data_IF_880165529522
#
_entry.id   IF_880165529522
#
_cell.length_a   1.000
_cell.length_b   1.000
_cell.length_c   1.000
_cell.angle_alpha   90.00
_cell.angle_beta   90.00
_cell.angle_gamma   90.00
#
_symmetry.space_group_name_H-M   'P 1'
#
loop_
_entity.id
_entity.type
_entity.pdbx_description
1 polymer ?
#
# COMPACT_ATOMS: atom_id res chain seq x y z
N UNK A 1 5.43 -8.00 -38.00
CA UNK A 1 5.08 -7.14 -36.63
C UNK A 1 5.10 -8.43 -35.56
N UNK A 2 6.12 -8.32 -35.31
CA UNK A 2 6.81 -8.94 -33.23
C UNK A 2 7.43 -7.58 -32.66
N UNK A 3 7.02 -7.22 -31.74
CA UNK A 3 7.60 -6.62 -30.28
C UNK A 3 6.51 -5.54 -29.75
N UNK A 4 5.31 -5.58 -29.97
CA UNK A 4 4.00 -4.73 -29.58
C UNK A 4 3.32 -5.48 -28.33
N UNK A 5 2.92 -5.08 -27.23
CA UNK A 5 2.42 -5.85 -25.82
C UNK A 5 3.06 -6.64 -24.87
N UNK A 6 4.11 -7.23 -24.07
CA UNK A 6 4.32 -6.87 -23.13
C UNK A 6 4.54 -5.95 -22.32
N UNK A 7 3.55 -6.46 -21.29
CA UNK A 7 3.16 -5.17 -20.09
C UNK A 7 4.34 -5.25 -19.26
N UNK A 8 5.13 -4.00 -19.90
CA UNK A 8 5.93 -4.21 -18.32
C UNK A 8 5.53 -2.77 -17.56
N UNK A 9 4.37 -3.03 -17.34
CA UNK A 9 3.99 -1.84 -16.26
C UNK A 9 3.18 -1.85 -15.07
N UNK A 10 3.54 -3.69 -14.83
CA UNK A 10 3.75 -4.20 -13.57
C UNK A 10 4.71 -4.32 -12.48
N UNK A 11 5.83 -4.23 -12.79
CA UNK A 11 7.62 -4.81 -12.39
C UNK A 11 7.64 -3.65 -11.66
N UNK A 12 7.67 -2.13 -11.84
CA UNK A 12 7.98 -0.92 -10.79
C UNK A 12 7.32 -0.71 -10.18
N UNK A 13 6.01 -1.17 -9.28
CA UNK A 13 5.10 -0.41 -8.58
C UNK A 13 4.75 -1.86 -7.69
N UNK A 14 5.17 -3.08 -8.13
CA UNK A 14 4.78 -3.69 -6.90
C UNK A 14 6.22 -4.05 -6.07
N UNK A 15 7.58 -3.70 -6.36
CA UNK A 15 8.66 -3.24 -5.67
C UNK A 15 8.47 -2.08 -4.82
N UNK A 16 7.25 -1.28 -4.80
CA UNK A 16 7.21 0.15 -3.85
C UNK A 16 6.39 -0.04 -2.76
N UNK A 17 5.46 -1.92 -2.65
CA UNK A 17 4.97 -1.76 -1.48
C UNK A 17 5.43 -2.47 -0.50
N UNK A 18 6.49 -1.95 -0.21
CA UNK A 18 7.29 -2.57 1.38
C UNK A 18 6.38 -2.56 2.23
N UNK A 19 5.39 -3.91 2.77
CA UNK A 19 4.31 -3.76 3.97
C UNK A 19 5.12 -2.82 4.81
N UNK A 20 4.78 -1.63 5.66
CA UNK A 20 4.62 -0.88 6.64
C UNK A 20 3.51 -1.85 7.78
N UNK A 21 4.27 -2.80 8.33
CA UNK A 21 3.43 -3.49 9.37
C UNK A 21 2.10 -3.02 10.35
N UNK A 22 1.35 -2.69 9.65
CA UNK A 22 0.23 -3.04 10.09
C UNK A 22 -0.25 -4.16 10.22
N UNK A 23 -0.12 -5.15 11.39
CA UNK A 23 -0.73 -6.33 10.80
C UNK A 23 -1.88 -6.85 11.42
N UNK A 24 -2.41 -7.54 11.02
CA UNK A 24 -3.84 -8.68 10.90
C UNK A 24 -4.64 -7.92 9.78
N UNK A 25 -5.45 -7.29 9.75
CA UNK A 25 -6.80 -7.39 8.64
C UNK A 25 -5.92 -6.89 7.30
N UNK A 26 -5.53 -5.77 7.30
CA UNK A 26 -4.61 -5.59 5.92
C UNK A 26 -4.14 -6.35 5.28
N UNK A 27 -3.35 -7.18 5.97
CA UNK A 27 -2.07 -8.40 5.62
C UNK A 27 -3.31 -9.19 4.70
N UNK A 28 -3.96 -9.88 5.54
CA UNK A 28 -5.02 -11.08 4.99
C UNK A 28 -6.13 -10.40 4.08
N UNK A 29 -6.63 -9.61 3.52
CA UNK A 29 -7.47 -8.90 2.94
C UNK A 29 -6.40 -8.74 1.60
N UNK A 30 -5.00 -7.76 1.73
CA UNK A 30 -4.05 -8.15 0.57
C UNK A 30 -3.93 -9.24 -0.20
N UNK A 31 -3.54 -10.47 0.74
CA UNK A 31 -3.53 -11.67 0.30
C UNK A 31 -4.94 -12.11 -0.65
N UNK A 32 -5.50 -12.06 -0.02
CA UNK A 32 -7.17 -12.73 -0.78
C UNK A 32 -7.20 -11.42 -1.83
N UNK A 33 -6.75 -10.75 -1.80
CA UNK A 33 -6.77 -9.93 -3.10
C UNK A 33 -6.08 -10.17 -4.14
N UNK A 34 -4.98 -10.36 -3.95
CA UNK A 34 -3.49 -10.70 -4.32
C UNK A 34 -3.87 -11.96 -5.19
N UNK A 35 -4.47 -13.15 -4.42
CA UNK A 35 -4.62 -14.23 -5.09
C UNK A 35 -5.54 -14.15 -6.17
N UNK A 36 -6.90 -13.68 -5.77
CA UNK A 36 -7.96 -13.95 -7.20
C UNK A 36 -7.19 -12.75 -8.42
N UNK A 37 -6.66 -11.77 -8.12
CA UNK A 37 -5.68 -11.34 -9.15
C UNK A 37 -5.46 -12.04 -9.56
N UNK A 38 -4.16 -12.73 -9.26
CA UNK A 38 -3.44 -13.85 -9.88
C UNK A 38 -4.32 -14.72 -10.26
N UNK A 39 -5.46 -15.38 -10.20
CA UNK A 39 -6.58 -16.60 -10.90
C UNK A 39 -6.57 -15.58 -12.33
N UNK A 40 -7.51 -14.24 -12.02
CA UNK A 40 -8.33 -13.62 -13.00
C UNK A 40 -6.96 -13.62 -13.92
N UNK A 41 -5.55 -13.09 -13.57
CA UNK A 41 -4.54 -12.85 -14.35
C UNK A 41 -4.25 -14.27 -15.45
N UNK A 42 -4.14 -15.40 -15.01
CA UNK A 42 -3.52 -16.52 -15.30
C UNK A 42 -4.66 -16.56 -16.31
N UNK A 43 -5.96 -16.87 -15.98
CA UNK A 43 -7.11 -17.16 -16.81
C UNK A 43 -6.94 -15.79 -18.27
N UNK A 44 -6.87 -14.68 -18.21
CA UNK A 44 -6.54 -13.95 -19.18
C UNK A 44 -5.26 -14.41 -20.36
N UNK A 45 -4.39 -14.52 -19.40
CA UNK A 45 -3.29 -15.61 -20.04
C UNK A 45 -3.39 -16.95 -21.07
N UNK A 46 -4.47 -17.64 -20.56
CA UNK A 46 -4.95 -18.70 -21.11
C UNK A 46 -5.88 -18.88 -21.96
N UNK A 47 -6.76 -17.84 -21.70
CA UNK A 47 -7.58 -17.01 -23.22
C UNK A 47 -6.67 -16.67 -24.21
N UNK A 48 -5.77 -15.91 -24.13
CA UNK A 48 -5.12 -15.10 -25.24
C UNK A 48 -3.66 -16.29 -25.58
N UNK A 49 -3.66 -17.53 -25.10
CA UNK A 49 -2.95 -18.41 -26.02
C UNK A 49 -4.25 -19.05 -26.91
N UNK A 50 -5.27 -19.34 -26.31
CA UNK A 50 -6.59 -20.13 -26.95
C UNK A 50 -6.81 -18.91 -27.94
N UNK A 51 -7.35 -18.25 -28.24
CA UNK A 51 -7.01 -17.13 -29.47
C UNK A 51 -5.59 -17.09 -30.19
N UNK A 52 -4.82 -16.89 -29.63
CA UNK A 52 -3.84 -17.60 -31.05
C UNK A 52 -3.37 -18.37 -31.22
N UNK A 53 -3.75 -18.95 -30.90
CA UNK A 53 -4.04 -21.01 -31.67
C UNK A 53 -4.86 -21.20 -32.11
N UNK A 54 -6.16 -20.65 -32.33
CA UNK A 54 -7.99 -20.37 -33.29
C UNK A 54 -6.87 -19.86 -34.10
N UNK A 55 -6.35 -18.42 -34.12
CA UNK A 55 -5.89 -17.66 -34.92
C UNK A 55 -4.82 -18.40 -36.03
N UNK A 56 -4.27 -18.86 -35.22
CA UNK A 56 -3.12 -19.76 -36.31
C UNK A 56 -3.88 -20.67 -37.11
N UNK A 57 -5.05 -21.42 -36.81
CA UNK A 57 -5.78 -22.29 -37.77
C UNK A 57 -6.09 -21.75 -38.57
N UNK A 58 -7.10 -20.60 -38.22
CA UNK A 58 -7.90 -20.23 -39.30
C UNK A 58 -6.82 -19.18 -40.47
N UNK A 59 -5.61 -18.87 -40.02
CA UNK A 59 -4.87 -18.69 -41.01
C UNK A 59 -4.98 -19.40 -41.71
N UNK A 60 -3.86 -20.67 -41.23
CA UNK A 60 -3.95 -22.20 -41.91
C UNK A 60 -5.07 -22.31 -42.76
N UNK A 61 -6.27 -22.96 -42.10
CA UNK A 61 -7.43 -23.12 -43.37
C UNK A 61 -7.46 -22.03 -44.39
N UNK A 62 -7.62 -20.97 -44.34
CA UNK A 62 -7.35 -19.97 -45.41
C UNK A 62 -6.56 -19.75 -46.01
N UNK A 63 -5.15 -19.98 -45.91
CA UNK A 63 -4.28 -19.87 -46.28
C UNK A 63 -4.66 -21.75 -47.69
N UNK A 64 -5.12 -22.37 -46.93
CA UNK A 64 -5.19 -23.66 -47.71
C UNK A 64 -6.51 -23.53 -48.86
N UNK A 65 -7.02 -22.81 -48.51
CA UNK A 65 -8.53 -22.45 -49.75
C UNK A 65 -7.86 -21.72 -50.53
N UNK A 66 -7.12 -20.78 -50.35
CA UNK A 66 -6.41 -20.30 -51.63
C UNK A 66 -6.02 -20.76 -52.28
N UNK A 67 -4.79 -21.95 -51.82
CA UNK A 67 -3.97 -22.68 -52.67
C UNK A 67 -4.84 -23.56 -53.86
N UNK A 68 -5.88 -23.92 -52.91
CA UNK A 68 -7.29 -24.49 -53.42
C UNK A 68 -8.23 -24.02 -55.03
N UNK A 69 -7.99 -22.72 -54.82
CA UNK A 69 -8.74 -21.83 -56.11
C UNK A 69 -8.72 -22.14 -57.82
N UNK A 70 -7.73 -23.52 -57.98
CA UNK A 70 -8.46 -23.88 -59.39
C UNK A 70 -8.72 -25.48 -59.86
N UNK A 71 -9.08 -26.43 -59.06
CA UNK A 71 -9.29 -27.50 -58.97
C UNK A 71 -10.55 -27.92 -58.62
N UNK A 72 -11.60 -27.26 -58.06
CA UNK A 72 -12.93 -27.85 -57.64
C UNK A 72 -13.01 -29.49 -56.83
N UNK A 73 -13.93 -29.59 -56.51
CA UNK A 73 -14.03 -30.91 -56.10
C UNK A 73 -14.51 -31.54 -54.54
N UNK A 74 -14.51 -32.52 -54.24
CA UNK A 74 -15.17 -33.25 -52.81
C UNK A 74 -13.69 -32.26 -51.76
N UNK A 75 -12.78 -32.57 -52.36
CA UNK A 75 -11.53 -31.85 -51.36
C UNK A 75 -11.58 -30.41 -50.88
N UNK A 76 -11.95 -29.38 -52.15
CA UNK A 76 -12.58 -28.03 -52.01
C UNK A 76 -13.66 -27.95 -51.10
N UNK A 77 -14.34 -28.90 -51.56
CA UNK A 77 -15.84 -28.68 -50.64
C UNK A 77 -15.48 -28.86 -49.01
N UNK A 78 -14.65 -29.89 -48.69
CA UNK A 78 -14.17 -29.74 -47.16
C UNK A 78 -13.53 -28.66 -47.04
N UNK A 79 -12.11 -28.67 -47.46
CA UNK A 79 -11.55 -27.17 -47.01
C UNK A 79 -11.98 -26.23 -46.96
N UNK A 80 -13.27 -25.72 -47.69
CA UNK A 80 -13.72 -24.52 -47.72
C UNK A 80 -14.98 -24.92 -46.35
N UNK A 81 -15.14 -25.99 -46.46
CA UNK A 81 -16.21 -26.52 -44.56
C UNK A 81 -14.95 -26.21 -43.40
N UNK A 82 -13.82 -26.34 -43.22
CA UNK A 82 -13.30 -26.66 -42.47
C UNK A 82 -12.59 -25.10 -41.73
N UNK A 83 -12.53 -24.38 -43.22
CA UNK A 83 -12.60 -22.71 -43.09
C UNK A 83 -13.47 -21.62 -42.31
N UNK A 84 -14.55 -22.55 -42.21
CA UNK A 84 -15.65 -22.00 -41.92
C UNK A 84 -15.83 -22.37 -40.54
N UNK A 85 -15.53 -22.98 -40.02
CA UNK A 85 -15.51 -23.77 -38.63
C UNK A 85 -14.32 -22.80 -37.81
N UNK A 86 -12.81 -23.20 -38.42
CA UNK A 86 -11.94 -22.52 -37.90
C UNK A 86 -12.26 -20.91 -37.66
N UNK A 87 -13.05 -20.42 -38.98
CA UNK A 87 -13.72 -19.28 -38.39
C UNK A 87 -14.34 -18.56 -37.43
N UNK A 88 -15.52 -19.66 -37.54
CA UNK A 88 -16.18 -19.16 -36.03
C UNK A 88 -15.55 -19.66 -34.92
N UNK A 89 -14.53 -20.92 -34.77
CA UNK A 89 -14.00 -20.61 -33.54
C UNK A 89 -12.96 -19.78 -33.15
N UNK A 90 -12.86 -19.10 -34.34
CA UNK A 90 -11.81 -17.61 -33.97
C UNK A 90 -12.50 -16.60 -33.25
N UNK A 91 -13.41 -16.31 -34.07
CA UNK A 91 -14.41 -15.11 -33.56
C UNK A 91 -14.89 -15.45 -32.03
N UNK A 92 -15.39 -16.85 -32.00
CA UNK A 92 -15.39 -17.42 -30.67
C UNK A 92 -14.27 -17.04 -29.18
N UNK A 93 -13.21 -17.09 -29.60
CA UNK A 93 -11.68 -17.12 -28.85
C UNK A 93 -11.77 -15.69 -28.75
N UNK A 94 -12.07 -14.78 -29.67
CA UNK A 94 -11.63 -13.31 -29.79
C UNK A 94 -12.76 -12.50 -29.24
N UNK A 95 -14.11 -13.04 -29.35
CA UNK A 95 -15.39 -12.35 -28.21
C UNK A 95 -14.84 -12.73 -26.58
N UNK A 96 -14.78 -14.06 -26.19
CA UNK A 96 -14.03 -14.66 -25.14
C UNK A 96 -12.86 -13.96 -24.52
N UNK A 97 -11.71 -13.35 -25.69
CA UNK A 97 -10.38 -12.46 -24.86
C UNK A 97 -10.88 -10.82 -24.54
N UNK A 98 -12.13 -10.85 -25.30
CA UNK A 98 -12.91 -9.13 -24.88
C UNK A 98 -13.38 -9.63 -23.77
N UNK A 99 -14.22 -10.31 -23.18
CA UNK A 99 -15.19 -10.32 -22.18
C UNK A 99 -14.26 -10.75 -21.08
N UNK A 100 -13.13 -11.16 -21.05
CA UNK A 100 -12.11 -11.82 -20.07
C UNK A 100 -11.33 -10.51 -19.41
N UNK A 101 -11.08 -9.86 -20.53
CA UNK A 101 -10.19 -8.27 -20.12
C UNK A 101 -11.09 -7.41 -19.86
N UNK A 102 -12.51 -7.23 -20.11
CA UNK A 102 -13.32 -6.45 -19.36
C UNK A 102 -13.76 -6.91 -18.01
N UNK A 103 -14.25 -8.28 -17.89
CA UNK A 103 -13.78 -9.02 -16.67
C UNK A 103 -12.52 -8.36 -15.60
N UNK A 104 -11.47 -8.77 -15.90
CA UNK A 104 -10.59 -8.24 -15.30
C UNK A 104 -10.20 -6.61 -14.68
N UNK A 105 -10.45 -5.79 -15.67
CA UNK A 105 -10.38 -4.65 -15.64
C UNK A 105 -11.74 -4.51 -14.26
N UNK A 106 -12.92 -4.66 -14.57
CA UNK A 106 -13.93 -4.37 -13.99
C UNK A 106 -13.56 -4.75 -12.06
N UNK A 107 -12.40 -5.87 -12.37
CA UNK A 107 -12.44 -6.61 -10.62
C UNK A 107 -11.24 -5.51 -9.84
N UNK A 108 -10.62 -4.98 -10.93
CA UNK A 108 -9.46 -4.03 -10.54
C UNK A 108 -10.17 -2.82 -10.36
N UNK A 109 -11.32 -2.46 -10.57
CA UNK A 109 -11.95 -0.96 -10.36
C UNK A 109 -12.60 -1.10 -9.07
N UNK A 110 -13.35 -1.92 -9.32
CA UNK A 110 -14.10 -2.32 -8.23
C UNK A 110 -13.54 -2.13 -6.60
N UNK A 111 -12.50 -2.64 -6.47
CA UNK A 111 -11.19 -3.28 -5.03
C UNK A 111 -10.00 -1.98 -5.58
N UNK A 112 -9.92 -1.35 -6.18
CA UNK A 112 -8.81 0.00 -6.07
C UNK A 112 -9.25 1.13 -6.24
N UNK A 113 -10.21 1.73 -6.93
CA UNK A 113 -10.84 2.73 -7.03
C UNK A 113 -11.52 3.10 -5.61
N UNK A 114 -11.20 4.75 -5.06
CA UNK A 114 -11.81 4.66 -3.77
C UNK A 114 -13.33 5.79 -4.23
N UNK A 115 -13.20 6.95 -5.42
CA UNK A 115 -14.29 7.37 -5.39
C UNK A 115 -15.26 5.87 -6.48
N UNK A 116 -16.58 6.16 -5.52
CA UNK A 116 -17.60 5.73 -6.04
C UNK A 116 -18.56 6.13 -7.09
N UNK A 117 -18.35 7.48 -7.72
CA UNK A 117 -18.94 7.15 -9.16
C UNK A 117 -17.82 6.90 -10.02
N UNK A 118 -16.43 7.01 -10.04
CA UNK A 118 -15.94 7.02 -10.62
C UNK A 118 -15.98 4.69 -11.15
N UNK A 119 -16.22 4.30 -10.04
CA UNK A 119 -16.37 2.76 -9.50
C UNK A 119 -17.93 2.44 -10.44
N UNK A 120 -18.98 3.28 -10.37
CA UNK A 120 -20.38 3.18 -10.84
C UNK A 120 -20.28 2.94 -12.59
N UNK A 121 -19.62 4.57 -13.20
CA UNK A 121 -19.11 4.93 -14.24
C UNK A 121 -18.54 3.38 -14.87
N UNK A 122 -17.49 2.99 -14.21
CA UNK A 122 -16.72 1.59 -14.86
C UNK A 122 -17.85 0.48 -14.66
N UNK A 123 -18.80 0.11 -13.68
CA UNK A 123 -19.09 -1.03 -13.84
C UNK A 123 -20.37 -1.15 -14.48
N UNK A 124 -21.03 0.30 -15.12
CA UNK A 124 -21.63 0.86 -16.22
C UNK A 124 -21.49 0.47 -17.42
N UNK A 125 -20.60 1.23 -17.55
CA UNK A 125 -19.87 0.91 -19.22
C UNK A 125 -19.07 -0.38 -19.45
N UNK A 126 -18.45 -1.18 -18.85
CA UNK A 126 -18.21 -2.56 -18.92
C UNK A 126 -19.21 -3.62 -19.19
N UNK A 127 -20.78 -2.90 -18.12
CA UNK A 127 -21.38 -4.31 -18.33
C UNK A 127 -22.28 -3.98 -19.77
N UNK A 128 -22.44 -2.75 -20.24
CA UNK A 128 -23.18 -2.43 -21.44
C UNK A 128 -22.20 -3.36 -22.50
N UNK A 129 -20.84 -3.62 -22.38
CA UNK A 129 -19.97 -3.82 -23.28
C UNK A 129 -19.89 -5.30 -23.46
N UNK A 130 -20.23 -5.81 -22.16
CA UNK A 130 -20.01 -7.60 -21.78
C UNK A 130 -21.91 -7.96 -22.16
N UNK A 131 -22.78 -6.88 -22.36
CA UNK A 131 -24.03 -7.63 -22.80
C UNK A 131 -24.03 -7.70 -24.09
N UNK A 132 -23.36 -6.69 -25.07
CA UNK A 132 -22.90 -6.62 -26.47
C UNK A 132 -22.04 -8.28 -27.03
N UNK A 133 -21.34 -7.85 -26.17
CA UNK A 133 -20.72 -9.31 -26.52
C UNK A 133 -21.23 -10.69 -26.39
N UNK A 134 -22.23 -10.62 -25.66
CA UNK A 134 -22.75 -11.73 -25.32
C UNK A 134 -24.40 -12.09 -26.84
N UNK A 135 -24.10 -10.89 -27.22
CA UNK A 135 -24.82 -11.02 -28.38
C UNK A 135 -24.25 -11.11 -29.50
N UNK A 136 -22.85 -10.35 -29.48
CA UNK A 136 -22.78 -11.13 -30.84
C UNK A 136 -22.02 -12.59 -30.75
N UNK A 137 -21.70 -12.78 -29.27
CA UNK A 137 -21.74 -14.48 -29.55
C UNK A 137 -22.50 -15.39 -30.00
N UNK A 138 -23.66 -15.15 -29.21
CA UNK A 138 -24.89 -16.00 -29.80
C UNK A 138 -25.16 -15.99 -31.12
N UNK A 139 -25.18 -15.01 -31.53
CA UNK A 139 -24.61 -14.51 -33.25
C UNK A 139 -23.97 -15.46 -34.07
N UNK A 140 -22.81 -15.19 -33.58
CA UNK A 140 -21.83 -16.11 -34.04
C UNK A 140 -21.88 -17.60 -34.03
N UNK A 141 -22.72 -18.42 -32.77
CA UNK A 141 -23.06 -19.13 -32.22
C UNK A 141 -23.90 -20.29 -32.93
N UNK A 142 -24.79 -19.02 -33.21
CA UNK A 142 -26.15 -19.35 -34.54
C UNK A 142 -25.94 -19.82 -35.68
N UNK A 143 -24.21 -19.16 -36.21
CA UNK A 143 -24.48 -19.25 -37.65
C UNK A 143 -24.10 -21.11 -37.88
N UNK A 144 -24.38 -21.56 -38.79
CA UNK A 144 -24.51 -23.15 -39.38
C UNK A 144 -23.28 -22.91 -40.46
N UNK A 145 -22.16 -22.91 -40.12
CA UNK A 145 -21.04 -23.32 -41.12
C UNK A 145 -20.94 -24.25 -42.64
N UNK A 146 -22.13 -25.15 -42.53
CA UNK A 146 -22.67 -25.84 -43.64
C UNK A 146 -23.30 -25.21 -44.45
N UNK A 147 -23.89 -24.11 -43.97
CA UNK A 147 -25.19 -22.98 -44.73
C UNK A 147 -24.23 -22.42 -46.19
N UNK A 148 -25.21 -22.41 -47.35
CA UNK A 148 -25.00 -21.24 -48.30
C UNK A 148 -24.47 -19.98 -47.60
N UNK A 149 -24.95 -19.33 -47.08
CA UNK A 149 -24.75 -17.84 -46.52
C UNK A 149 -23.55 -17.74 -45.32
N UNK A 150 -23.13 -18.96 -44.66
CA UNK A 150 -22.06 -18.46 -43.41
C UNK A 150 -21.10 -18.05 -43.88
N UNK A 151 -21.00 -17.83 -45.17
CA UNK A 151 -19.42 -16.59 -45.55
C UNK A 151 -19.43 -15.45 -45.14
N UNK A 152 -21.02 -15.18 -45.66
CA UNK A 152 -21.24 -13.67 -45.44
C UNK A 152 -21.55 -13.16 -43.72
N UNK A 153 -22.19 -14.59 -43.08
CA UNK A 153 -22.47 -13.91 -42.11
C UNK A 153 -21.53 -14.46 -41.28
N UNK A 154 -20.22 -15.18 -41.26
CA UNK A 154 -19.04 -14.84 -40.85
C UNK A 154 -18.07 -13.74 -40.65
N UNK A 155 -18.82 -12.94 -42.26
CA UNK A 155 -17.66 -12.18 -42.46
C UNK A 155 -18.70 -10.75 -41.36
N UNK A 156 -19.31 -10.62 -41.51
CA UNK A 156 -20.41 -9.45 -41.51
C UNK A 156 -20.58 -9.44 -39.38
N UNK A 157 -20.48 -11.15 -38.58
CA UNK A 157 -19.82 -11.22 -37.44
C UNK A 157 -18.97 -10.86 -36.92
N UNK A 158 -17.59 -10.89 -37.79
CA UNK A 158 -16.32 -10.39 -38.41
C UNK A 158 -16.41 -8.81 -38.14
N UNK A 159 -16.90 -8.10 -38.45
CA UNK A 159 -16.93 -6.96 -38.84
C UNK A 159 -17.33 -6.35 -37.59
N UNK A 160 -18.68 -6.23 -37.01
CA UNK A 160 -19.23 -6.39 -35.73
C UNK A 160 -18.00 -6.59 -34.69
N UNK A 161 -17.69 -7.59 -34.62
CA UNK A 161 -16.00 -8.51 -33.86
C UNK A 161 -15.22 -7.07 -33.72
N UNK A 162 -14.57 -7.03 -35.22
CA UNK A 162 -13.80 -5.78 -35.27
C UNK A 162 -13.85 -4.52 -34.61
N UNK A 163 -15.30 -3.74 -34.53
CA UNK A 163 -15.45 -2.67 -34.17
C UNK A 163 -16.14 -3.03 -32.75
N UNK A 164 -16.69 -4.12 -32.28
CA UNK A 164 -16.78 -4.62 -30.73
C UNK A 164 -15.13 -4.38 -30.10
N UNK A 165 -14.16 -4.96 -30.77
CA UNK A 165 -12.74 -5.05 -30.28
C UNK A 165 -12.01 -3.32 -29.63
N UNK A 166 -12.55 -2.60 -30.80
CA UNK A 166 -11.89 -1.09 -30.98
C UNK A 166 -12.60 -0.67 -29.64
N UNK A 167 -14.18 -0.43 -29.41
CA UNK A 167 -15.05 -0.11 -27.90
C UNK A 167 -13.84 -0.73 -26.50
N UNK A 168 -13.93 -2.37 -26.55
CA UNK A 168 -13.57 -2.99 -25.70
C UNK A 168 -11.91 -2.35 -25.20
N UNK A 169 -11.34 -1.76 -26.59
CA UNK A 169 -9.85 -1.42 -26.51
C UNK A 169 -9.56 0.03 -25.51
N UNK A 170 -10.96 1.30 -26.28
CA UNK A 170 -10.87 1.60 -25.81
C UNK A 170 -11.41 1.97 -24.11
N UNK A 171 -12.48 1.43 -23.94
CA UNK A 171 -12.76 1.69 -22.05
C UNK A 171 -11.74 0.82 -21.44
N UNK A 172 -11.03 -0.17 -21.74
CA UNK A 172 -10.22 -0.93 -21.14
C UNK A 172 -8.99 0.32 -21.02
N UNK A 173 -8.37 0.75 -22.04
CA UNK A 173 -7.48 1.52 -21.73
C UNK A 173 -7.82 2.92 -20.81
N UNK A 174 -8.99 3.00 -20.52
CA UNK A 174 -9.58 4.35 -19.71
C UNK A 174 -9.28 3.64 -18.52
N UNK A 175 -9.84 2.60 -18.25
CA UNK A 175 -9.92 2.28 -17.04
C UNK A 175 -8.68 1.34 -16.43
N UNK A 176 -7.62 1.13 -17.10
CA UNK A 176 -6.54 0.43 -16.79
C UNK A 176 -5.72 2.00 -16.06
N UNK A 177 -5.76 3.39 -17.47
CA UNK A 177 -5.05 4.27 -16.52
C UNK A 177 -5.78 4.71 -15.68
N UNK A 178 -7.47 5.40 -15.05
CA UNK A 178 -7.73 5.20 -14.02
C UNK A 178 -7.49 4.26 -12.98
N UNK A 179 -7.11 3.19 -13.01
CA UNK A 179 -6.41 2.49 -11.65
C UNK A 179 -5.16 2.55 -11.61
N UNK A 180 -4.19 2.80 -12.39
CA UNK A 180 -2.97 2.96 -12.53
C UNK A 180 -2.78 4.34 -11.61
N UNK A 181 -3.68 5.47 -12.26
CA UNK A 181 -3.36 6.97 -11.29
C UNK A 181 -4.14 6.30 -9.42
N UNK A 182 -5.13 5.59 -9.71
CA UNK A 182 -5.31 5.38 -8.05
C UNK A 182 -4.26 4.91 -7.20
N UNK A 183 -3.67 3.67 -8.13
CA UNK A 183 -2.50 2.88 -7.47
C UNK A 183 -1.51 4.21 -6.83
N UNK A 184 -0.90 5.27 -7.48
CA UNK A 184 0.22 6.23 -7.63
C UNK A 184 -0.71 7.27 -6.02
N UNK A 185 -1.71 7.55 -6.53
CA UNK A 185 -2.56 8.56 -5.04
C UNK A 185 -1.97 7.61 -4.21
N UNK A 186 -2.65 6.35 -3.86
CA UNK A 186 -1.84 5.76 -2.46
C UNK A 186 -0.65 5.81 -2.14
N UNK A 187 0.14 6.15 -2.67
CA UNK A 187 1.40 6.29 -2.53
C UNK A 187 1.07 7.79 -2.39
N UNK A 188 1.16 8.65 -2.86
CA UNK A 188 0.97 10.23 -2.28
C UNK A 188 0.67 10.56 -1.37
N UNK A 189 -0.56 9.77 -1.01
CA UNK A 189 -1.05 10.31 0.44
C UNK A 189 0.06 9.72 1.60
N UNK A 190 0.76 8.31 1.30
CA UNK A 190 1.69 8.18 2.35
C UNK A 190 2.87 8.93 2.21
N UNK A 191 2.98 10.01 0.99
CA UNK A 191 4.13 10.85 1.27
C UNK A 191 3.49 12.05 1.92
N UNK A 192 1.95 12.40 1.94
CA UNK A 192 2.07 13.37 2.81
C UNK A 192 1.47 13.42 4.21
N UNK A 193 1.39 12.14 4.42
CA UNK A 193 1.50 11.95 5.58
C UNK A 193 2.79 11.96 6.23
N UNK A 194 3.51 11.20 5.77
CA UNK A 194 5.57 11.38 6.39
C UNK A 194 5.83 12.46 5.86
N UNK A 195 5.82 13.66 5.33
CA UNK A 195 5.64 14.86 5.24
C UNK A 195 5.01 15.96 6.46
N UNK A 196 4.25 15.41 6.60
CA UNK A 196 3.23 16.22 7.98
C UNK A 196 4.28 15.33 9.29
N UNK A 197 4.04 13.94 9.51
CA UNK A 197 4.86 13.81 10.47
C UNK A 197 6.22 14.25 10.69
N UNK A 198 7.02 14.60 9.86
CA UNK A 198 8.28 15.14 9.54
C UNK A 198 8.45 16.70 9.81
N UNK A 199 7.20 17.37 9.16
CA UNK A 199 7.04 18.68 9.80
C UNK A 199 6.53 18.45 11.53
N UNK A 200 5.84 18.04 12.21
CA UNK A 200 6.03 17.66 13.35
C UNK A 200 7.26 17.45 14.54
N UNK A 201 8.46 16.54 13.89
CA UNK A 201 9.41 16.49 13.98
C UNK A 201 9.69 17.89 14.34
N UNK A 202 10.70 18.26 13.04
CA UNK A 202 11.18 19.06 12.91
C UNK A 202 10.43 20.78 13.93
N UNK A 203 9.68 20.97 13.93
CA UNK A 203 8.79 21.49 15.08
C UNK A 203 8.84 21.46 16.38
N UNK A 204 9.71 20.25 16.62
CA UNK A 204 10.04 20.30 18.44
C UNK A 204 11.73 19.89 18.20
N UNK A 205 12.67 20.49 17.02
CA UNK A 205 13.83 20.55 17.31
C UNK A 205 14.26 22.24 17.56
N UNK A 206 15.12 22.35 18.26
CA UNK A 206 15.57 23.76 18.72
C UNK A 206 16.18 24.72 17.43
N UNK A 207 15.35 25.68 17.17
CA UNK A 207 15.65 26.69 16.14
C UNK A 207 16.96 26.95 16.25
N UNK A 208 17.50 26.82 17.50
CA UNK A 208 19.17 27.23 17.46
C UNK A 208 20.17 26.31 17.22
N UNK A 209 19.53 24.72 17.15
CA UNK A 209 20.10 23.84 16.44
C UNK A 209 21.22 24.27 14.75
N UNK A 210 22.09 23.96 14.75
CA UNK A 210 23.01 24.48 13.62
C UNK A 210 22.65 23.75 12.78
N UNK A 211 21.66 22.38 12.29
CA UNK A 211 20.90 21.80 11.73
C UNK A 211 19.34 21.98 11.06
N UNK A 212 18.80 23.05 12.00
CA UNK A 212 17.91 23.33 12.10
C UNK A 212 17.66 24.21 10.38
N UNK A 213 17.81 25.23 10.06
CA UNK A 213 17.88 25.47 8.60
C UNK A 213 18.36 24.86 7.82
N UNK A 214 19.23 23.48 7.52
CA UNK A 214 18.89 22.81 6.29
C UNK A 214 18.16 21.48 6.20
N UNK A 215 17.39 21.34 7.95
CA UNK A 215 16.53 20.62 7.42
C UNK A 215 14.90 21.04 6.97
N UNK A 216 14.67 21.94 7.56
CA UNK A 216 13.95 22.98 7.10
C UNK A 216 13.78 23.58 5.79
N UNK A 217 14.83 23.51 4.84
CA UNK A 217 14.79 24.05 3.88
C UNK A 217 14.77 22.75 2.85
N UNK A 218 14.92 21.33 3.35
CA UNK A 218 14.90 20.27 2.85
C UNK A 218 13.55 19.45 3.02
N UNK A 219 13.05 20.13 4.18
CA UNK A 219 11.21 19.38 4.01
C UNK A 219 10.74 19.76 3.32
N UNK A 220 11.28 21.15 2.84
CA UNK A 220 10.14 22.59 2.04
C UNK A 220 10.31 22.11 0.32
N UNK A 221 11.90 21.29 0.47
CA UNK A 221 11.55 20.70 -1.21
C UNK A 221 11.25 19.23 -1.23
N UNK A 222 11.20 19.00 -0.42
CA UNK A 222 10.25 17.82 -0.05
C UNK A 222 9.23 17.83 -0.46
N UNK A 223 7.99 18.73 0.51
CA UNK A 223 6.86 19.07 -0.07
C UNK A 223 6.58 19.46 -1.67
N UNK A 224 7.81 20.67 -2.12
CA UNK A 224 7.48 20.98 -3.44
C UNK A 224 7.61 19.87 -4.42
N UNK A 225 8.69 18.50 -4.00
CA UNK A 225 7.96 16.86 -4.56
C UNK A 225 7.10 16.80 -4.95
N UNK A 226 6.91 16.81 -3.79
CA UNK A 226 5.53 15.79 -3.61
C UNK A 226 3.85 16.42 -4.15
N UNK A 227 3.81 18.16 -4.15
CA UNK A 227 3.01 18.88 -4.77
C UNK A 227 2.51 18.60 -6.30
N UNK A 228 4.29 18.84 -6.73
CA UNK A 228 4.61 18.32 -8.19
C UNK A 228 4.62 17.19 -8.51
N UNK A 229 4.02 16.10 -7.65
CA UNK A 229 3.78 14.71 -8.16
C UNK A 229 2.37 14.61 -8.20
N UNK A 230 1.51 15.05 -7.13
CA UNK A 230 0.12 15.30 -7.38
C UNK A 230 -0.20 16.15 -8.37
N UNK A 231 0.15 17.54 -8.46
CA UNK A 231 0.07 17.93 -10.02
C UNK A 231 0.28 17.14 -11.48
N UNK A 232 1.33 16.12 -11.27
CA UNK A 232 1.08 14.81 -12.42
C UNK A 232 0.23 13.68 -12.42
N UNK A 233 -0.28 13.43 -10.95
CA UNK A 233 -1.01 12.83 -10.59
C UNK A 233 -2.45 13.03 -11.11
N UNK A 234 -2.87 14.70 -10.89
CA UNK A 234 -4.01 14.77 -10.82
C UNK A 234 -4.21 14.77 -13.28
N UNK A 235 -3.11 15.35 -13.49
CA UNK A 235 -3.03 15.49 -15.02
C UNK A 235 -3.10 13.82 -15.55
N UNK A 236 -2.49 13.06 -14.77
CA UNK A 236 -2.54 11.11 -15.71
C UNK A 236 -4.69 10.98 -15.62
N UNK A 237 -5.03 11.29 -14.30
CA UNK A 237 -6.29 10.81 -13.87
C UNK A 237 -7.17 11.53 -14.98
N UNK A 238 -7.05 13.04 -15.03
CA UNK A 238 -7.75 13.92 -15.85
C UNK A 238 -8.24 13.13 -17.63
N UNK A 239 -6.68 12.57 -18.32
CA UNK A 239 -6.19 12.74 -19.57
C UNK A 239 -6.61 11.12 -20.06
N UNK A 240 -6.76 10.36 -18.88
CA UNK A 240 -7.34 8.68 -18.86
C UNK A 240 -8.81 8.79 -19.04
N UNK A 241 -9.66 9.61 -18.09
CA UNK A 241 -10.68 10.01 -18.29
C UNK A 241 -11.73 10.35 -19.93
N UNK A 242 -10.85 11.02 -20.29
CA UNK A 242 -10.91 11.51 -21.60
C UNK A 242 -10.66 10.68 -23.02
N UNK A 243 -10.34 9.51 -22.58
CA UNK A 243 -10.06 8.74 -23.38
C UNK A 243 -11.95 7.75 -24.12
N UNK A 244 -12.51 8.31 -24.74
CA UNK A 244 -13.57 8.42 -24.85
C UNK A 244 -13.85 7.77 -26.90
N UNK A 245 -12.62 7.55 -27.34
CA UNK A 245 -12.86 6.95 -28.91
C UNK A 245 -11.64 6.33 -29.05
N UNK A 246 -11.43 5.22 -30.25
CA UNK A 246 -10.07 4.82 -30.49
C UNK A 246 -9.01 5.83 -31.40
N UNK A 247 -9.80 7.00 -31.48
CA UNK A 247 -8.68 7.69 -32.46
C UNK A 247 -8.05 8.82 -31.50
N UNK A 248 -8.44 8.81 -30.00
CA UNK A 248 -7.68 9.09 -29.17
C UNK A 248 -7.06 8.31 -28.10
N UNK A 249 -7.52 6.91 -27.65
CA UNK A 249 -7.12 6.32 -26.55
C UNK A 249 -5.65 5.95 -26.92
N UNK A 250 -4.86 5.96 -28.14
CA UNK A 250 -3.85 5.58 -28.14
C UNK A 250 -2.79 6.70 -27.42
N UNK A 251 -2.79 7.98 -27.52
CA UNK A 251 -2.43 9.53 -27.22
C UNK A 251 -2.58 9.52 -26.02
N UNK A 252 -3.71 9.49 -25.83
CA UNK A 252 -4.13 9.98 -24.44
C UNK A 252 -3.59 8.91 -23.21
N UNK A 253 -3.62 7.63 -23.46
CA UNK A 253 -2.98 6.85 -22.57
C UNK A 253 -1.52 6.76 -22.57
N UNK A 254 -0.74 7.02 -23.52
CA UNK A 254 0.72 7.43 -23.73
C UNK A 254 1.16 8.71 -22.93
N UNK A 255 -0.01 9.56 -22.79
CA UNK A 255 0.43 11.12 -22.46
C UNK A 255 0.20 10.82 -20.83
N UNK A 256 -1.02 10.14 -20.68
CA UNK A 256 -1.77 9.95 -18.82
C UNK A 256 -0.14 8.90 -18.40
N UNK A 257 0.39 8.25 -18.91
CA UNK A 257 1.38 7.53 -18.67
C UNK A 257 2.74 8.04 -18.60
N UNK A 258 3.29 8.62 -19.41
CA UNK A 258 4.22 10.14 -18.85
C UNK A 258 3.92 10.59 -17.70
N UNK A 259 2.61 11.37 -17.60
CA UNK A 259 2.57 12.19 -16.54
C UNK A 259 2.88 10.94 -15.49
N UNK A 260 2.42 10.10 -15.49
CA UNK A 260 2.21 9.19 -14.16
C UNK A 260 4.14 8.72 -13.62
N UNK A 261 4.95 8.41 -14.99
CA UNK A 261 6.16 8.43 -14.88
C UNK A 261 7.24 9.59 -14.12
N UNK A 262 6.73 11.08 -14.72
CA UNK A 262 7.18 11.84 -13.97
C UNK A 262 6.96 12.16 -12.76
N UNK A 263 5.50 11.85 -12.22
CA UNK A 263 5.05 11.95 -10.86
C UNK A 263 5.65 10.58 -9.73
N UNK A 264 5.99 9.78 -10.56
CA UNK A 264 6.81 8.68 -9.40
C UNK A 264 8.74 9.61 -9.87
N UNK A 265 9.14 10.07 -10.76
CA UNK A 265 10.23 10.98 -10.34
C UNK A 265 10.01 11.48 -9.42
N UNK A 266 9.82 12.56 -8.91
CA UNK A 266 9.92 13.81 -7.79
C UNK A 266 9.16 12.45 -6.66
N UNK A 267 8.04 11.49 -6.69
CA UNK A 267 8.14 10.56 -5.53
C UNK A 267 9.36 10.06 -4.84
N UNK A 268 10.26 9.35 -5.88
CA UNK A 268 11.49 9.00 -5.72
C UNK A 268 12.79 10.00 -5.36
N UNK A 269 12.76 11.59 -5.69
CA UNK A 269 13.84 12.46 -5.26
C UNK A 269 13.03 12.48 -3.77
N UNK A 270 11.74 13.11 -3.91
CA UNK A 270 11.18 13.22 -2.12
C UNK A 270 11.49 11.97 -1.02
N UNK A 271 11.92 11.00 -1.94
CA UNK A 271 11.97 10.16 -0.83
C UNK A 271 13.57 10.02 -0.02
N UNK A 272 14.37 10.39 -0.75
CA UNK A 272 16.08 10.43 -0.93
C UNK A 272 16.49 11.93 -0.07
N UNK A 273 15.21 12.74 -0.18
CA UNK A 273 15.16 14.06 0.68
C UNK A 273 15.07 13.41 2.25
N UNK A 274 13.35 12.63 2.67
CA UNK A 274 13.08 12.22 3.39
C UNK A 274 14.21 11.29 4.21
N UNK A 275 15.34 10.24 3.34
CA UNK A 275 16.03 9.58 4.28
C UNK A 275 17.00 10.67 4.67
N UNK A 276 17.51 11.75 3.80
CA UNK A 276 18.63 12.46 4.22
C UNK A 276 17.96 13.13 5.93
N UNK A 277 17.15 13.88 5.46
CA UNK A 277 15.81 14.60 6.73
C UNK A 277 16.32 13.81 7.68
N UNK A 278 15.51 12.04 7.73
CA UNK A 278 15.29 11.49 9.06
C UNK A 278 16.99 11.12 9.36
N UNK A 279 18.47 11.38 8.75
CA UNK A 279 19.83 11.10 9.29
C UNK A 279 19.94 12.14 9.82
N UNK A 280 20.35 13.60 9.75
CA UNK A 280 19.88 14.66 10.06
C UNK A 280 19.45 14.79 11.49
N UNK A 281 17.87 14.69 11.25
CA UNK A 281 16.81 14.47 12.75
C UNK A 281 17.68 13.72 13.56
N UNK A 282 17.81 12.46 13.30
CA UNK A 282 18.66 11.48 14.23
C UNK A 282 20.12 11.80 14.97
N UNK A 283 20.85 12.71 14.25
CA UNK A 283 21.79 13.12 14.47
C UNK A 283 21.52 14.79 15.39
N UNK A 284 20.76 15.48 15.13
CA UNK A 284 20.34 16.33 16.29
C UNK A 284 20.02 16.24 17.78
N UNK A 285 19.41 15.39 17.32
CA UNK A 285 18.62 14.37 19.03
C UNK A 285 19.85 13.51 19.57
N UNK A 286 20.96 13.30 19.05
CA UNK A 286 22.31 12.22 19.60
C UNK A 286 23.02 14.04 20.76
N UNK A 287 22.94 14.77 20.17
CA UNK A 287 23.45 15.90 20.83
C UNK A 287 22.88 16.71 22.14
N UNK A 288 21.58 16.76 21.83
CA UNK A 288 20.35 17.11 22.82
C UNK A 288 20.37 16.46 24.03
N UNK A 289 20.43 15.23 24.23
CA UNK A 289 20.69 14.22 25.54
C UNK A 289 21.63 14.72 26.30
N UNK A 290 21.58 15.68 26.90
CA UNK A 290 22.27 16.19 28.03
C UNK A 290 21.92 15.82 29.08
N UNK A 291 22.15 14.61 29.76
CA UNK A 291 21.58 13.89 31.06
C UNK A 291 21.74 14.72 32.36
N UNK A 292 20.48 15.35 32.32
CA UNK A 292 20.54 15.35 34.05
C UNK A 292 19.83 14.16 34.15
N UNK A 293 20.03 13.30 35.30
CA UNK A 293 19.59 12.11 36.06
C UNK A 293 19.70 12.99 37.21
N UNK A 294 18.35 13.14 38.06
CA UNK A 294 18.08 13.60 38.94
C UNK A 294 18.03 12.75 40.00
N UNK A 295 18.86 12.40 40.66
CA UNK A 295 18.15 10.82 41.84
C UNK A 295 17.42 11.73 43.12
N UNK A 296 16.30 11.39 43.29
CA UNK A 296 14.95 11.54 44.32
C UNK A 296 15.03 10.44 44.69
N UNK A 297 14.82 10.14 46.73
CA UNK A 297 14.78 9.19 47.31
C UNK A 297 14.13 7.89 46.62
N UNK A 298 15.05 7.05 46.78
CA UNK A 298 14.27 5.78 45.76
C UNK A 298 13.43 5.92 44.25
N UNK A 299 13.05 6.90 43.72
CA UNK A 299 13.23 6.93 42.27
C UNK A 299 13.79 7.52 41.40
N UNK A 300 14.07 7.04 39.99
CA UNK A 300 15.04 8.17 38.67
C UNK A 300 14.16 8.42 37.96
N UNK A 301 14.44 9.98 37.80
CA UNK A 301 13.47 10.88 36.91
C UNK A 301 14.29 10.97 36.09
N UNK A 302 14.00 10.47 34.39
CA UNK A 302 14.39 10.71 33.36
C UNK A 302 13.73 11.97 32.74
N UNK A 303 14.00 13.42 32.67
CA UNK A 303 13.77 14.38 31.64
C UNK A 303 13.83 14.18 30.00
N UNK A 304 13.36 14.26 29.02
CA UNK A 304 13.68 14.67 27.85
C UNK A 304 13.05 13.86 26.60
N UNK A 305 13.69 14.26 25.48
CA UNK A 305 13.46 13.70 24.28
C UNK A 305 14.43 12.30 24.08
N UNK A 306 14.01 11.21 23.64
CA UNK A 306 14.68 10.15 22.79
C UNK A 306 14.30 8.80 22.90
N UNK A 307 15.30 7.91 23.13
CA UNK A 307 14.74 6.56 23.74
C UNK A 307 15.35 6.27 25.25
N UNK A 308 14.14 5.43 25.75
CA UNK A 308 14.97 5.06 27.14
C UNK A 308 14.41 3.37 27.11
N UNK A 309 15.05 2.66 27.06
CA UNK A 309 14.49 1.30 27.92
C UNK A 309 14.88 0.96 29.44
N UNK A 310 14.48 0.24 29.86
CA UNK A 310 14.18 0.06 31.28
C UNK A 310 13.64 -1.54 31.17
N UNK A 311 14.07 -2.36 32.41
CA UNK A 311 13.59 -3.35 32.79
C UNK A 311 13.93 -4.10 34.04
N UNK A 312 12.92 -4.90 35.20
CA UNK A 312 12.86 -4.79 36.28
C UNK A 312 11.78 -4.97 37.05
N UNK A 313 11.64 -4.74 37.94
CA UNK A 313 9.85 -4.85 39.35
C UNK A 313 9.66 -3.50 39.69
N UNK A 314 8.33 -2.80 40.04
CA UNK A 314 8.18 -2.03 40.41
C UNK A 314 7.28 -1.21 39.77
N UNK A 315 7.40 0.55 39.72
CA UNK A 315 6.27 0.74 38.95
C UNK A 315 7.29 1.97 38.04
N UNK A 316 6.61 1.99 36.66
CA UNK A 316 7.19 2.89 35.65
C UNK A 316 5.91 3.67 35.51
N UNK A 317 5.71 5.41 35.68
CA UNK A 317 5.27 6.24 35.35
C UNK A 317 5.81 7.18 34.06
N UNK A 318 4.87 7.65 33.15
CA UNK A 318 5.53 8.35 31.98
C UNK A 318 4.55 9.02 31.54
N UNK A 319 4.78 10.43 31.84
CA UNK A 319 4.06 11.45 31.10
C UNK A 319 4.59 12.33 29.75
N UNK A 320 4.04 12.62 29.05
CA UNK A 320 4.58 13.41 27.15
C UNK A 320 3.91 12.55 26.44
N UNK A 321 4.32 13.17 24.95
CA UNK A 321 4.17 13.27 23.95
C UNK A 321 4.88 11.74 23.44
N UNK A 322 4.46 10.57 23.71
CA UNK A 322 5.04 9.08 22.78
C UNK A 322 5.04 8.95 21.49
N UNK A 323 5.91 8.45 20.63
CA UNK A 323 6.04 8.29 19.41
C UNK A 323 5.90 6.51 19.16
N UNK A 324 6.21 5.81 20.58
CA UNK A 324 6.23 4.40 20.37
C UNK A 324 6.94 3.79 21.70
N UNK A 325 5.33 3.30 22.46
CA UNK A 325 5.89 2.77 23.52
C UNK A 325 5.35 1.12 23.80
N UNK A 326 6.77 0.15 23.80
CA UNK A 326 6.41 -1.05 24.44
C UNK A 326 6.99 -1.56 26.22
N UNK A 327 5.78 -1.96 26.26
CA UNK A 327 5.66 -2.31 27.93
C UNK A 327 5.31 -4.06 28.54
N UNK A 328 6.33 -4.87 28.51
CA UNK A 328 6.24 -6.46 28.55
C UNK A 328 6.25 -6.64 30.08
N UNK A 329 5.42 -7.42 30.29
CA UNK A 329 5.54 -7.75 32.06
C UNK A 329 4.00 -8.75 32.33
N UNK A 330 4.09 -8.60 33.97
CA UNK A 330 3.19 -8.91 34.94
C UNK A 330 3.13 -8.60 35.44
N UNK A 331 1.73 -7.23 35.25
CA UNK A 331 0.94 -6.53 36.13
C UNK A 331 -0.01 -5.50 35.94
N UNK A 332 -0.31 -4.31 36.30
CA UNK A 332 -1.66 -3.33 35.72
C UNK A 332 -0.48 -2.50 34.89
N UNK A 333 -1.35 -2.21 33.48
CA UNK A 333 -1.18 -0.82 32.96
C UNK A 333 -2.10 -0.05 32.83
N UNK A 334 -1.73 1.20 33.09
CA UNK A 334 -3.25 2.29 32.92
C UNK A 334 -2.45 3.01 31.67
N UNK A 335 -3.04 3.81 31.24
CA UNK A 335 -2.67 4.75 29.31
C UNK A 335 -3.74 5.60 29.83
N UNK A 336 -4.08 6.82 29.87
CA UNK A 336 -4.36 8.24 29.67
C UNK A 336 -4.43 9.03 28.38
N UNK A 337 -4.67 9.05 27.70
CA UNK A 337 -5.08 9.74 25.98
C UNK A 337 -5.34 11.44 26.93
N UNK A 338 -4.10 12.20 26.86
CA UNK A 338 -4.51 13.36 27.79
C UNK A 338 -4.60 14.72 26.25
N UNK A 339 -4.87 14.01 24.79
CA UNK A 339 -4.45 14.63 23.50
C UNK A 339 -5.63 14.46 23.15
N UNK A 340 -6.88 13.38 23.82
CA UNK A 340 -7.98 13.04 22.95
C UNK A 340 -8.02 12.74 21.44
N UNK A 341 -6.79 12.58 20.72
CA UNK A 341 -6.50 12.17 19.65
C UNK A 341 -6.80 10.66 19.24
N UNK A 342 -6.79 9.68 20.03
CA UNK A 342 -7.35 8.43 20.02
C UNK A 342 -5.64 7.72 20.09
N UNK A 343 -5.69 7.42 21.14
CA UNK A 343 -4.16 6.12 20.94
C UNK A 343 -4.17 5.12 20.28
N UNK A 344 -3.55 4.64 19.43
CA UNK A 344 -3.25 2.93 18.97
C UNK A 344 -2.97 2.38 20.41
N UNK A 345 -3.62 1.10 20.80
CA UNK A 345 -3.04 0.07 21.51
C UNK A 345 -3.29 -1.04 21.18
N UNK A 346 -2.18 -2.07 20.78
CA UNK A 346 -2.00 -3.09 20.69
C UNK A 346 -1.48 -4.22 21.80
N UNK A 347 -2.63 -4.84 22.30
CA UNK A 347 -2.14 -5.88 23.78
C UNK A 347 -2.25 -7.24 23.02
N UNK A 348 -0.76 -8.02 23.44
CA UNK A 348 -0.75 -9.54 23.06
C UNK A 348 -0.61 -10.06 24.37
N UNK A 349 -1.67 -10.74 24.87
CA UNK A 349 -1.58 -11.35 26.06
C UNK A 349 -2.74 -11.92 26.70
N UNK A 350 -2.43 -12.51 28.04
CA UNK A 350 -3.72 -12.97 29.10
C UNK A 350 -3.58 -11.98 30.01
N UNK A 351 -5.16 -11.11 29.54
CA UNK A 351 -5.42 -10.20 30.84
C UNK A 351 -6.52 -9.97 30.62
N UNK A 352 -7.26 -8.73 31.20
CA UNK A 352 -8.88 -7.90 30.81
C UNK A 352 -8.13 -6.47 30.80
N UNK A 353 -8.80 -6.39 29.77
CA UNK A 353 -8.85 -4.87 28.88
C UNK A 353 -10.18 -3.81 29.41
N UNK A 354 -10.23 -2.88 30.07
CA UNK A 354 -11.03 -2.04 30.29
C UNK A 354 -10.60 -0.98 29.90
N UNK A 355 -11.66 -0.41 29.20
CA UNK A 355 -11.69 1.18 28.57
C UNK A 355 -12.85 2.10 29.45
N UNK A 356 -12.73 2.98 30.00
CA UNK A 356 -13.27 4.11 30.59
C UNK A 356 -12.70 5.62 30.18
N UNK A 357 -13.70 6.22 29.32
CA UNK A 357 -13.70 7.38 28.99
C UNK A 357 -12.26 7.35 27.65
N UNK A 358 -11.00 8.17 28.36
CA UNK A 358 -10.02 8.64 27.72
C UNK A 358 -8.84 7.33 28.54
N UNK A 359 -9.11 6.81 29.65
CA UNK A 359 -8.54 5.69 30.24
C UNK A 359 -8.71 4.50 29.66
N UNK A 360 -7.40 3.81 29.83
CA UNK A 360 -6.97 2.15 29.59
C UNK A 360 -6.34 1.47 30.40
N UNK A 361 -6.67 0.37 31.06
CA UNK A 361 -6.34 -0.07 32.05
C UNK A 361 -6.32 -1.52 31.36
N UNK A 362 -5.32 -2.23 31.67
CA UNK A 362 -4.69 -3.17 31.47
C UNK A 362 -4.42 -4.02 32.71
N UNK A 363 -4.81 -5.57 33.27
CA UNK A 363 -4.13 -6.49 33.85
C UNK A 363 -4.13 -8.01 33.49
N UNK A 364 -2.68 -7.95 33.31
CA UNK A 364 -2.72 -9.35 33.07
C UNK A 364 -1.03 -9.52 32.67
N UNK A 365 -0.52 -10.60 31.89
CA UNK A 365 0.89 -10.82 31.71
C UNK A 365 0.58 -10.40 30.06
N UNK A 366 1.45 -9.49 29.53
CA UNK A 366 1.40 -9.39 28.13
C UNK A 366 2.74 -8.10 27.78
N UNK A 367 2.31 -8.31 26.29
CA UNK A 367 2.79 -6.98 25.42
C UNK A 367 1.68 -6.20 24.96
N UNK A 368 2.07 -4.69 25.39
CA UNK A 368 1.39 -3.70 25.01
C UNK A 368 2.37 -2.73 24.22
N UNK A 369 1.64 -2.77 22.95
CA UNK A 369 2.08 -1.92 22.06
C UNK A 369 1.31 -0.23 22.07
N UNK A 370 2.23 1.18 22.29
CA UNK A 370 1.09 2.37 21.93
C UNK A 370 1.88 2.97 20.99
N UNK A 371 0.63 3.38 20.44
CA UNK A 371 1.29 4.70 19.48
C UNK A 371 0.44 6.03 19.64
N UNK A 372 0.75 6.77 19.96
CA UNK A 372 -0.04 8.07 20.22
C UNK A 372 0.44 8.96 21.17
N UNK A 373 -0.36 10.42 20.56
CA UNK A 373 0.65 11.50 21.64
C UNK A 373 0.82 11.55 22.89
N UNK A 374 0.09 12.60 23.36
CA UNK A 374 0.30 12.99 24.71
C UNK A 374 -0.77 12.52 25.58
N UNK A 375 0.27 11.77 26.58
CA UNK A 375 0.05 10.13 27.15
C UNK A 375 0.61 10.28 28.62
N UNK A 376 -0.29 9.82 29.43
CA UNK A 376 0.09 9.61 30.84
C UNK A 376 -0.18 7.58 31.51
N UNK A 377 1.04 7.18 31.08
CA UNK A 377 1.43 6.10 31.15
C UNK A 377 2.15 5.28 32.44
N UNK A 378 0.97 4.66 33.35
CA UNK A 378 1.80 4.27 34.57
C UNK A 378 1.63 2.57 34.69
N UNK A 379 2.54 1.56 34.67
CA UNK A 379 3.01 0.25 34.82
C UNK A 379 3.38 0.07 35.93
N UNK A 380 2.80 -0.67 37.00
CA UNK A 380 3.04 -1.40 38.04
C UNK A 380 3.29 -3.06 38.12
N UNK A 381 4.07 -3.76 38.41
CA UNK A 381 4.53 -5.01 37.90
C UNK A 381 5.71 -5.97 37.84
N UNK A 382 5.45 -6.95 37.33
CA UNK A 382 7.20 -7.60 37.43
C UNK A 382 7.77 -8.26 36.25
N UNK A 383 9.08 -8.43 36.13
CA UNK A 383 9.66 -8.71 34.35
C UNK A 383 8.95 -7.36 33.79
N UNK A 384 9.26 -6.40 34.03
CA UNK A 384 8.92 -5.20 33.07
C UNK A 384 10.04 -5.16 31.86
N UNK A 385 9.92 -5.09 30.52
CA UNK A 385 10.25 -4.92 29.41
C UNK A 385 10.21 -3.67 29.07
N UNK A 386 10.56 -2.60 29.02
CA UNK A 386 9.60 -1.25 28.64
C UNK A 386 10.99 -0.78 27.59
N UNK A 387 10.42 0.11 26.56
CA UNK A 387 11.13 0.33 25.38
C UNK A 387 10.03 1.85 25.04
N UNK A 388 10.44 3.30 25.50
CA UNK A 388 9.99 3.81 24.82
C UNK A 388 10.12 4.95 24.64
N UNK A 389 10.05 5.66 23.06
CA UNK A 389 10.45 6.54 22.07
C UNK A 389 9.62 7.64 22.31
N UNK A 390 10.03 8.95 22.51
CA UNK A 390 9.13 10.53 22.55
C UNK A 390 9.93 11.24 23.12
N UNK A 391 9.15 12.25 23.74
CA UNK A 391 9.56 13.40 24.43
C UNK A 391 8.81 13.48 25.90
N UNK A 392 9.25 13.42 27.38
CA UNK A 392 8.39 13.47 28.49
C UNK A 392 9.09 13.40 29.24
N UNK A 393 8.61 13.05 30.18
CA UNK A 393 9.26 12.41 31.60
C UNK A 393 9.29 11.00 31.71
N UNK A 394 10.13 10.45 32.49
CA UNK A 394 9.90 8.88 32.67
C UNK A 394 10.36 8.46 33.99
N UNK A 395 9.52 8.27 35.29
CA UNK A 395 9.59 7.88 36.88
C UNK A 395 9.42 6.30 36.90
N UNK A 396 11.00 5.97 37.12
CA UNK A 396 11.50 4.76 37.62
C UNK A 396 11.21 4.30 39.30
N UNK A 397 10.46 3.91 39.82
CA UNK A 397 10.59 3.27 41.65
C UNK A 397 10.54 1.70 41.62
N UNK A 398 10.66 1.62 42.64
CA UNK A 398 11.49 -0.15 42.60
C UNK A 398 12.79 -0.70 42.68
N UNK A 399 13.05 -1.60 41.70
CA UNK A 399 14.56 -2.90 41.63
C UNK A 399 14.43 -2.95 39.92
N UNK A 400 15.64 -2.53 39.19
CA UNK A 400 15.80 -2.63 37.89
C UNK A 400 17.09 -2.10 37.31
N UNK A 401 17.00 -2.29 35.84
CA UNK A 401 18.50 -1.11 35.07
C UNK A 401 17.41 -0.45 34.15
N UNK A 402 17.84 1.06 33.45
CA UNK A 402 17.63 1.22 32.50
C UNK A 402 18.85 1.64 31.41
N UNK A 403 18.54 2.07 30.22
CA UNK A 403 19.22 2.73 29.48
C UNK A 403 18.99 4.29 28.54
N UNK A 404 18.88 5.20 28.89
CA UNK A 404 19.06 6.17 27.70
C UNK A 404 20.09 6.99 26.97
N UNK A 405 20.37 7.13 25.78
CA UNK A 405 21.34 7.97 25.39
C UNK A 405 22.93 6.95 25.38
N UNK A 406 22.62 6.10 25.12
CA UNK A 406 23.88 4.96 25.49
C UNK A 406 24.74 4.89 27.31
N UNK A 407 23.70 5.50 28.19
CA UNK A 407 24.38 5.35 29.33
C UNK A 407 23.22 4.19 30.22
N UNK A 408 23.93 3.47 30.81
CA UNK A 408 22.88 2.76 31.58
C UNK A 408 23.34 2.96 33.21
N UNK A 409 21.76 2.40 33.69
CA UNK A 409 21.83 2.78 35.70
C UNK A 409 20.86 1.80 36.09
N UNK A 410 21.40 1.82 37.30
CA UNK A 410 20.00 0.79 38.19
C UNK A 410 19.17 1.72 38.67
N UNK A 411 17.98 0.91 39.52
CA UNK A 411 17.59 1.42 40.69
C UNK A 411 16.88 0.17 41.16
N UNK A 412 16.65 0.28 42.24
CA UNK A 412 16.93 1.41 43.21
C UNK A 412 18.16 1.52 43.60
N UNK A 413 18.67 2.91 44.13
CA UNK A 413 20.08 2.91 44.58
C UNK A 413 20.24 2.21 46.01
N UNK A 414 20.49 1.18 46.24
CA UNK A 414 21.04 0.74 47.82
C UNK A 414 21.65 1.68 48.32
N UNK A 415 20.44 2.44 49.30
CA UNK A 415 20.96 3.70 50.03
C UNK A 415 21.86 2.90 51.43
N UNK A 416 23.49 2.82 50.93
CA UNK A 416 24.30 2.26 51.77
C UNK A 416 23.94 3.60 53.12
N UNK A 417 23.29 3.02 54.28
CA UNK A 417 22.99 3.61 55.64
C UNK A 417 24.64 3.86 55.89
N UNK A 418 25.37 4.61 55.89
CA UNK A 418 26.76 4.67 56.25
C UNK A 418 26.18 4.87 58.04
N UNK A 419 26.78 3.80 58.47
CA UNK A 419 26.39 4.00 60.01
C UNK A 419 26.87 4.82 60.92
N UNK A 420 26.18 5.51 61.53
CA UNK A 420 26.30 6.33 62.78
C UNK A 420 27.59 5.96 64.03
N UNK A 421 28.92 6.42 63.82
CA UNK A 421 30.05 6.23 64.69
C UNK A 421 29.02 6.27 66.02
N UNK A 422 28.83 5.39 66.88
CA UNK A 422 28.13 5.95 68.50
C UNK A 422 29.74 6.16 68.94
N UNK A 423 29.21 7.25 69.61
CA UNK A 423 30.10 8.01 70.43
C UNK A 423 30.91 7.68 71.40
N UNK A 424 31.76 7.36 72.06
CA UNK A 424 32.60 7.03 73.05
C UNK A 424 32.17 7.08 74.53
N UNK A 425 31.72 6.61 75.56
CA UNK A 425 31.68 7.03 76.43
C UNK A 425 32.74 7.65 77.58
N UNK A 426 32.32 8.22 78.49
CA UNK A 426 33.51 9.31 79.07
C UNK A 426 34.07 8.41 80.12
N UNK A 427 35.25 8.92 80.23
CA UNK A 427 35.77 7.91 81.67
C UNK A 427 35.34 8.62 82.76
N UNK A 428 35.38 7.26 84.11
CA UNK A 428 35.50 7.79 85.30
C UNK A 428 36.46 6.98 85.91
#
# INVERSE_FOLDING_TARGET
>A
MKKIMTLLVITVFVAGMVPLVSAGTLAEDDAKWVKEYNNKKAQFQKMKNFYTDARQDWLKARNKLREYNEKGGEAFQRDHMTAKESAKDYLLKAIDVMDKKLETIQYWGENQIKNAQDVSELTSEISAQRADLASLRAEVEAIDPASEGAKQELSDAAGKAKTRWNEVKTTYKKWVGVNLAERLNMVLERFTNLGEYMHRKLAAVDKEDPSYAAMEAQLEDYDQKVDLAQSKYDSAKSTFKNINNINNADSLFRDGKNFLENANTYLKDAHKILKDLTKQYKASQKTSITSGFDNYDGAVSVTGTGRITAGGNGTVSMEGKADLVKVEGDGELTIVDNAGLGIVTTVQGEGEVVKDGDTYTYNGNGKVRIIGGDVTITFEGTKIDLSAEGTGTVSLEGEGWYKKGGKEGKWPIEIQVVGVATAAAPAE
#
